data_IF_653437917946
#
_entry.id   IF_653437917946
#
_cell.length_a   1.000
_cell.length_b   1.000
_cell.length_c   1.000
_cell.angle_alpha   90.00
_cell.angle_beta   90.00
_cell.angle_gamma   90.00
#
_symmetry.space_group_name_H-M   'P 1'
#
loop_
_entity.id
_entity.type
_entity.pdbx_description
1 polymer ?
#
# COMPACT_ATOMS: atom_id res chain seq x y z
N UNK A 1 61.76 47.56 -64.49
CA UNK A 1 61.71 46.35 -63.82
C UNK A 1 60.83 46.15 -62.67
N UNK A 2 60.69 47.85 -61.76
CA UNK A 2 60.06 47.70 -60.98
C UNK A 2 58.33 47.33 -60.80
N UNK A 3 57.65 47.79 -62.43
CA UNK A 3 56.17 47.75 -62.77
C UNK A 3 55.97 46.48 -62.64
N UNK A 4 56.42 45.70 -62.97
CA UNK A 4 56.25 44.27 -63.34
C UNK A 4 56.42 43.22 -62.01
N UNK A 5 57.33 43.68 -61.03
CA UNK A 5 56.94 42.73 -59.41
C UNK A 5 55.33 43.37 -59.29
N UNK A 6 55.39 44.55 -59.33
CA UNK A 6 53.98 45.23 -58.27
C UNK A 6 52.69 44.87 -59.12
N UNK A 7 52.87 44.74 -60.37
CA UNK A 7 51.50 43.91 -60.83
C UNK A 7 51.87 42.47 -60.49
N UNK A 8 52.36 41.73 -60.51
CA UNK A 8 52.45 39.94 -60.00
C UNK A 8 52.28 40.25 -58.71
N UNK A 9 52.55 41.10 -57.96
CA UNK A 9 52.25 40.77 -56.51
C UNK A 9 50.63 40.91 -56.73
N UNK A 10 50.22 42.41 -57.17
CA UNK A 10 48.62 42.73 -56.65
C UNK A 10 48.07 41.06 -57.42
N UNK A 11 48.42 40.26 -58.44
CA UNK A 11 47.27 39.62 -58.84
C UNK A 11 47.58 38.28 -57.96
N UNK A 12 48.83 37.94 -57.09
CA UNK A 12 49.22 37.06 -56.60
C UNK A 12 48.72 37.08 -55.24
N UNK A 13 47.99 38.73 -54.63
CA UNK A 13 47.63 38.65 -53.39
C UNK A 13 45.62 38.88 -53.78
N UNK A 14 45.37 39.01 -54.73
CA UNK A 14 44.13 38.90 -55.23
C UNK A 14 43.87 37.13 -55.17
N UNK A 15 44.70 36.54 -56.07
CA UNK A 15 44.51 35.08 -55.83
C UNK A 15 44.50 34.72 -54.71
N UNK A 16 45.09 35.04 -53.96
CA UNK A 16 45.38 34.38 -52.08
C UNK A 16 43.67 34.81 -51.71
N UNK A 17 43.57 35.49 -52.29
CA UNK A 17 42.29 36.67 -51.44
C UNK A 17 41.00 35.88 -51.72
N UNK A 18 40.83 35.73 -52.98
CA UNK A 18 39.74 34.64 -54.06
C UNK A 18 39.55 33.16 -53.11
N UNK A 19 40.97 32.66 -53.01
CA UNK A 19 41.19 31.18 -52.54
C UNK A 19 40.35 31.00 -51.11
N UNK A 20 40.49 32.62 -50.38
CA UNK A 20 40.29 32.07 -49.02
C UNK A 20 38.93 32.94 -48.73
N UNK A 21 38.33 33.32 -49.73
CA UNK A 21 37.19 33.44 -49.54
C UNK A 21 36.37 32.42 -49.87
N UNK A 22 36.54 31.71 -50.80
CA UNK A 22 35.79 30.43 -51.77
C UNK A 22 36.11 29.50 -50.21
N UNK A 23 37.06 29.02 -49.54
CA UNK A 23 37.33 28.52 -48.57
C UNK A 23 36.26 28.80 -47.71
N UNK A 24 36.43 29.90 -47.46
CA UNK A 24 35.83 30.47 -46.35
C UNK A 24 34.18 30.22 -46.30
N UNK A 25 34.00 30.63 -47.30
CA UNK A 25 32.41 29.84 -47.85
C UNK A 25 32.05 28.71 -47.54
N UNK A 26 32.95 27.68 -48.33
CA UNK A 26 33.07 26.55 -48.50
C UNK A 26 32.68 25.74 -46.64
N UNK A 27 33.36 26.41 -45.98
CA UNK A 27 33.62 26.03 -44.40
C UNK A 27 32.10 26.55 -43.53
N UNK A 28 31.85 27.73 -43.95
CA UNK A 28 30.82 28.24 -43.25
C UNK A 28 29.38 27.81 -43.79
N UNK A 29 29.31 27.69 -45.65
CA UNK A 29 28.06 27.02 -45.38
C UNK A 29 27.88 25.21 -44.78
N UNK A 30 28.99 24.17 -44.70
CA UNK A 30 28.92 22.94 -44.33
C UNK A 30 28.95 23.14 -43.11
N UNK A 31 29.18 24.19 -42.41
CA UNK A 31 28.77 23.84 -40.62
C UNK A 31 27.91 24.26 -40.56
N UNK A 32 26.68 25.58 -41.46
CA UNK A 32 25.41 25.69 -41.10
C UNK A 32 24.61 24.74 -41.81
N UNK A 33 24.74 24.19 -42.66
CA UNK A 33 24.28 22.64 -43.56
C UNK A 33 24.56 21.24 -41.98
N UNK A 34 25.81 21.54 -41.28
CA UNK A 34 25.87 20.36 -40.43
C UNK A 34 24.79 20.62 -39.10
N UNK A 35 24.77 21.82 -38.99
CA UNK A 35 23.97 22.27 -37.84
C UNK A 35 22.61 22.11 -37.84
N UNK A 36 21.68 22.63 -39.03
CA UNK A 36 20.52 22.23 -39.46
C UNK A 36 20.05 20.81 -39.56
N UNK A 37 21.31 20.03 -40.06
CA UNK A 37 20.92 18.64 -40.57
C UNK A 37 20.81 17.97 -38.84
N UNK A 38 21.82 18.54 -37.99
CA UNK A 38 22.08 17.34 -36.65
C UNK A 38 20.70 17.89 -35.76
N UNK A 39 19.99 19.45 -36.14
CA UNK A 39 18.77 19.66 -35.71
C UNK A 39 17.81 19.30 -35.72
N UNK A 40 17.61 18.78 -36.89
CA UNK A 40 16.30 17.97 -38.04
C UNK A 40 16.75 16.53 -37.77
N UNK A 41 17.73 16.07 -37.19
CA UNK A 41 18.04 14.39 -36.99
C UNK A 41 17.56 14.44 -36.18
N UNK A 42 17.82 15.34 -34.92
CA UNK A 42 17.49 15.08 -33.49
C UNK A 42 15.77 15.58 -33.43
N UNK A 43 15.28 16.34 -33.91
CA UNK A 43 13.41 16.50 -34.11
C UNK A 43 12.84 15.54 -34.97
N UNK A 44 13.72 14.47 -35.50
CA UNK A 44 12.98 13.30 -36.39
C UNK A 44 13.15 12.15 -35.17
N UNK A 45 14.46 12.24 -34.54
CA UNK A 45 14.45 11.14 -33.63
C UNK A 45 13.31 11.69 -32.28
N UNK A 46 13.33 12.64 -32.00
CA UNK A 46 12.56 12.87 -31.25
C UNK A 46 10.53 12.50 -31.06
N UNK A 47 10.40 12.72 -32.79
CA UNK A 47 8.89 13.17 -33.17
C UNK A 47 8.70 11.79 -33.30
N UNK A 48 9.94 10.95 -33.93
CA UNK A 48 9.68 9.66 -34.35
C UNK A 48 9.81 8.36 -32.91
N UNK A 49 10.09 8.57 -32.11
CA UNK A 49 10.35 8.13 -30.37
C UNK A 49 8.53 8.83 -30.02
N UNK A 50 7.93 10.01 -30.30
CA UNK A 50 6.20 10.21 -29.72
C UNK A 50 5.75 9.48 -30.49
N UNK A 51 5.78 9.57 -32.42
CA UNK A 51 4.81 9.19 -32.65
C UNK A 51 4.71 7.01 -32.34
N UNK A 52 5.86 6.84 -32.24
CA UNK A 52 6.06 5.11 -32.13
C UNK A 52 5.49 5.02 -30.68
N UNK A 53 5.39 6.03 -29.43
CA UNK A 53 5.18 5.52 -28.17
C UNK A 53 3.71 5.52 -28.27
N UNK A 54 2.86 6.91 -29.05
CA UNK A 54 1.59 7.13 -28.99
C UNK A 54 1.29 5.87 -30.02
N UNK A 55 1.47 5.10 -31.04
CA UNK A 55 1.23 3.99 -32.06
C UNK A 55 1.08 2.62 -30.51
N UNK A 56 1.60 2.39 -30.01
CA UNK A 56 1.80 1.63 -28.63
C UNK A 56 0.05 1.66 -27.72
N UNK A 57 0.12 2.64 -27.52
CA UNK A 57 -0.85 3.14 -26.77
C UNK A 57 -1.86 2.70 -27.01
N UNK A 58 -2.04 3.36 -28.51
CA UNK A 58 -3.22 3.21 -29.44
C UNK A 58 -3.56 2.12 -30.16
N UNK A 59 -2.51 1.25 -29.93
CA UNK A 59 -3.17 -0.25 -30.20
C UNK A 59 -4.44 -0.74 -29.47
N UNK A 60 -5.22 -1.40 -30.16
CA UNK A 60 -6.00 -2.45 -29.65
C UNK A 60 -5.40 -4.00 -28.80
N UNK A 61 -5.78 -4.35 -28.10
CA UNK A 61 -5.95 -5.84 -27.31
C UNK A 61 -6.94 -6.29 -28.42
N UNK A 62 -6.79 -7.54 -28.54
CA UNK A 62 -7.29 -8.37 -29.68
C UNK A 62 -8.83 -8.83 -28.71
N UNK A 63 -8.55 -9.20 -27.17
CA UNK A 63 -9.48 -10.20 -26.82
C UNK A 63 -10.39 -8.54 -25.82
N UNK A 64 -10.24 -7.73 -25.68
CA UNK A 64 -10.78 -6.55 -24.89
C UNK A 64 -11.47 -5.40 -25.63
N UNK A 65 -10.99 -5.20 -27.21
CA UNK A 65 -10.76 -4.00 -28.08
C UNK A 65 -10.67 -2.86 -27.63
N UNK A 66 -10.39 -2.69 -26.14
CA UNK A 66 -9.80 -1.53 -25.64
C UNK A 66 -8.10 -1.08 -26.01
N UNK A 67 -8.00 0.09 -26.26
CA UNK A 67 -6.40 0.61 -26.03
C UNK A 67 -5.55 0.25 -25.11
N UNK A 68 -4.58 -0.03 -25.70
CA UNK A 68 -3.16 -0.20 -24.36
C UNK A 68 -3.45 1.25 -23.55
N UNK A 69 -4.02 2.06 -23.83
CA UNK A 69 -3.98 3.68 -22.89
C UNK A 69 -4.89 3.32 -22.09
N UNK A 70 -5.90 2.69 -22.48
CA UNK A 70 -7.09 2.36 -21.84
C UNK A 70 -7.11 1.14 -20.67
N UNK A 71 -6.47 0.16 -21.11
CA UNK A 71 -6.26 -0.66 -20.34
C UNK A 71 -5.24 -0.11 -19.16
N UNK A 72 -4.03 0.62 -19.16
CA UNK A 72 -2.82 0.84 -18.39
C UNK A 72 -3.81 2.04 -17.87
N UNK A 73 -4.77 2.85 -17.83
CA UNK A 73 -5.74 3.91 -17.48
C UNK A 73 -6.51 3.27 -16.03
N UNK A 74 -7.44 1.69 -16.81
CA UNK A 74 -7.43 1.26 -15.72
C UNK A 74 -6.93 0.41 -14.70
N UNK A 75 -5.84 -0.62 -15.36
CA UNK A 75 -4.66 -0.61 -14.35
C UNK A 75 -4.36 -0.15 -13.30
N UNK A 76 -4.04 0.81 -13.60
CA UNK A 76 -3.62 2.11 -12.95
C UNK A 76 -4.71 2.71 -11.82
N UNK A 77 -6.03 2.00 -11.55
CA UNK A 77 -6.54 1.95 -10.58
C UNK A 77 -7.48 0.89 -10.26
N UNK A 78 -7.59 -0.08 -10.98
CA UNK A 78 -8.03 -1.65 -10.40
C UNK A 78 -7.42 -2.50 -10.64
N UNK A 79 -6.18 -2.46 -10.89
CA UNK A 79 -5.08 -3.69 -10.83
C UNK A 79 -4.20 -3.23 -9.87
N UNK A 80 -4.30 -4.53 -8.57
CA UNK A 80 -3.25 -4.19 -8.39
C UNK A 80 -1.73 -3.88 -7.81
N UNK A 81 -1.49 -3.17 -8.72
CA UNK A 81 -0.20 -3.32 -9.23
C UNK A 81 0.46 -4.58 -10.48
N UNK A 82 -0.68 -5.36 -10.45
CA UNK A 82 -0.62 -6.45 -11.22
C UNK A 82 -1.08 -6.67 -12.77
N UNK A 83 -1.85 -5.10 -13.32
CA UNK A 83 -1.76 -5.55 -14.55
C UNK A 83 -3.18 -6.33 -14.93
N UNK A 84 -3.80 -7.11 -14.00
CA UNK A 84 -4.68 -8.35 -14.38
C UNK A 84 -5.97 -7.21 -14.20
N UNK A 85 -6.62 -7.74 -15.30
CA UNK A 85 -8.19 -6.72 -15.62
C UNK A 85 -8.92 -7.99 -16.44
N UNK A 86 -9.89 -8.46 -15.07
CA UNK A 86 -11.29 -9.06 -15.33
C UNK A 86 -12.43 -8.33 -15.71
N UNK A 87 -12.59 -8.51 -17.05
CA UNK A 87 -13.81 -7.75 -18.30
C UNK A 87 -15.00 -9.08 -17.98
N UNK A 88 -15.02 -10.32 -17.00
CA UNK A 88 -15.93 -11.12 -17.16
C UNK A 88 -16.45 -12.16 -18.04
N UNK A 89 -17.44 -13.26 -17.62
CA UNK A 89 -17.45 -14.19 -18.47
C UNK A 89 -17.77 -13.70 -19.79
N UNK A 90 -17.23 -14.41 -20.90
CA UNK A 90 -17.59 -13.86 -22.23
C UNK A 90 -16.35 -13.30 -22.56
N UNK A 91 -15.59 -12.09 -22.02
CA UNK A 91 -14.31 -11.31 -22.84
C UNK A 91 -13.25 -11.78 -21.92
N UNK A 92 -13.37 -12.28 -20.98
CA UNK A 92 -12.29 -12.88 -19.98
C UNK A 92 -11.36 -12.01 -19.56
N UNK A 93 -10.15 -12.09 -19.47
CA UNK A 93 -8.79 -11.41 -18.49
C UNK A 93 -7.97 -10.98 -19.24
N UNK A 94 -6.86 -10.10 -19.73
CA UNK A 94 -6.06 -9.07 -19.82
C UNK A 94 -4.80 -8.75 -19.06
N UNK A 95 -3.66 -8.71 -18.94
CA UNK A 95 -2.74 -8.52 -18.42
C UNK A 95 -2.16 -6.94 -18.80
N UNK A 96 -2.25 -5.97 -18.89
CA UNK A 96 -1.58 -4.96 -19.31
C UNK A 96 -0.34 -4.65 -19.12
N UNK A 97 0.25 -5.41 -18.46
CA UNK A 97 1.80 -4.63 -17.73
C UNK A 97 2.37 -5.60 -18.77
N UNK A 98 2.17 -6.56 -18.70
CA UNK A 98 2.15 -7.73 -20.30
C UNK A 98 1.93 -7.58 -21.13
N UNK A 99 0.98 -6.94 -21.58
CA UNK A 99 0.69 -6.43 -23.04
C UNK A 99 1.36 -5.29 -23.58
N UNK A 100 1.67 -4.04 -22.70
CA UNK A 100 2.70 -2.95 -22.89
C UNK A 100 3.89 -3.22 -22.62
N UNK A 101 4.48 -4.76 -21.99
CA UNK A 101 6.13 -5.11 -21.88
C UNK A 101 6.28 -5.80 -23.39
N UNK A 102 5.39 -6.51 -23.64
CA UNK A 102 5.85 -7.22 -25.11
C UNK A 102 5.53 -6.18 -26.22
N UNK A 103 4.91 -5.56 -26.21
CA UNK A 103 4.99 -3.97 -27.67
C UNK A 103 6.21 -3.29 -27.55
N UNK A 104 6.74 -2.98 -25.90
CA UNK A 104 7.88 -1.84 -26.03
C UNK A 104 9.04 -2.63 -26.50
N UNK A 105 8.91 -4.19 -26.10
CA UNK A 105 10.35 -4.97 -26.63
C UNK A 105 10.57 -5.37 -27.90
N UNK A 106 9.15 -5.74 -28.78
CA UNK A 106 8.86 -5.62 -29.88
C UNK A 106 9.61 -4.09 -30.52
N UNK A 107 9.68 -2.99 -30.27
CA UNK A 107 10.03 -2.03 -30.56
C UNK A 107 11.50 -1.30 -30.06
N UNK A 108 11.57 -0.91 -28.96
CA UNK A 108 12.54 -0.42 -28.27
C UNK A 108 13.68 -1.53 -27.83
N UNK A 109 13.52 -2.51 -27.97
CA UNK A 109 14.46 -3.74 -27.21
C UNK A 109 14.42 -4.30 -25.75
N UNK A 110 13.98 -5.23 -25.18
CA UNK A 110 14.28 -5.68 -24.16
C UNK A 110 15.64 -4.92 -23.47
N UNK A 111 14.88 -4.39 -22.13
CA UNK A 111 16.02 -3.61 -21.00
C UNK A 111 16.24 -2.25 -21.71
N UNK A 112 15.29 -1.85 -23.16
CA UNK A 112 16.04 -0.09 -23.19
C UNK A 112 14.93 0.65 -22.83
N UNK A 113 13.65 0.10 -21.81
CA UNK A 113 12.63 1.34 -22.12
C UNK A 113 12.34 1.29 -20.59
N UNK A 114 10.89 2.17 -20.15
CA UNK A 114 10.97 2.05 -18.74
C UNK A 114 9.45 2.88 -18.94
N UNK A 115 8.54 2.28 -17.88
CA UNK A 115 7.31 3.12 -18.24
C UNK A 115 6.78 3.22 -16.77
N UNK A 116 6.43 4.29 -16.66
CA UNK A 116 5.87 4.57 -14.97
C UNK A 116 4.30 5.57 -15.29
N UNK A 117 3.42 5.26 -14.14
CA UNK A 117 2.04 5.60 -14.26
C UNK A 117 2.12 5.94 -12.98
N UNK A 118 2.07 7.51 -12.59
CA UNK A 118 1.32 7.90 -11.25
C UNK A 118 -0.35 7.79 -11.22
N UNK A 119 -0.21 7.16 -9.76
CA UNK A 119 -1.65 6.96 -9.82
C UNK A 119 -2.19 9.13 -9.30
N UNK A 120 -3.21 9.48 -9.60
CA UNK A 120 -3.39 10.63 -9.60
C UNK A 120 -3.41 10.77 -8.11
N UNK A 121 -3.75 11.94 -7.66
CA UNK A 121 -3.37 12.71 -6.30
C UNK A 121 -4.61 11.94 -5.20
N UNK A 122 -4.99 10.80 -5.07
CA UNK A 122 -5.87 10.04 -4.33
C UNK A 122 -5.22 9.53 -2.70
N UNK A 123 -6.41 10.64 -1.98
CA UNK A 123 -6.24 9.46 -0.56
C UNK A 123 -6.53 7.91 -0.54
N UNK A 124 -5.45 7.28 -0.06
CA UNK A 124 -5.63 5.94 0.10
C UNK A 124 -6.55 5.60 1.17
N UNK A 125 -7.48 4.42 0.67
CA UNK A 125 -7.95 4.06 2.06
C UNK A 125 -7.26 3.39 2.67
N UNK A 126 -7.98 3.53 4.28
CA UNK A 126 -7.41 3.08 5.18
C UNK A 126 -8.50 1.66 5.78
N UNK A 127 -8.11 0.34 5.86
CA UNK A 127 -8.53 -0.64 6.32
C UNK A 127 -7.87 -1.12 7.21
N UNK A 128 -8.52 -0.87 8.71
CA UNK A 128 -8.27 -1.34 10.11
C UNK A 128 -9.16 -2.52 10.12
N UNK A 129 -8.07 -4.03 10.98
CA UNK A 129 -8.45 -4.99 11.38
C UNK A 129 -8.26 -4.63 12.95
N UNK A 130 -9.28 -4.80 14.07
CA UNK A 130 -8.68 -4.44 15.39
C UNK A 130 -8.56 -6.00 16.24
N UNK A 131 -7.53 -6.45 16.52
CA UNK A 131 -7.70 -7.97 16.90
C UNK A 131 -7.87 -7.35 18.70
N UNK A 132 -8.88 -7.66 19.39
CA UNK A 132 -9.19 -7.91 20.58
C UNK A 132 -9.43 -8.96 21.60
N UNK A 133 -8.05 -9.56 22.86
CA UNK A 133 -8.71 -10.56 23.05
C UNK A 133 -9.55 -10.23 24.20
N UNK A 134 -10.23 -11.07 24.39
CA UNK A 134 -11.79 -10.93 24.82
C UNK A 134 -11.83 -11.48 26.46
N UNK A 135 -10.36 -11.41 27.16
CA UNK A 135 -10.17 -11.47 28.52
C UNK A 135 -11.06 -10.33 29.15
N UNK A 136 -11.40 -10.89 30.58
CA UNK A 136 -11.93 -10.13 31.27
C UNK A 136 -11.36 -8.73 31.37
N UNK A 137 -10.11 -8.75 31.65
CA UNK A 137 -9.14 -7.52 31.75
C UNK A 137 -9.08 -6.37 30.97
N UNK A 138 -9.88 -6.54 29.79
CA UNK A 138 -10.21 -5.53 28.15
C UNK A 138 -11.33 -5.22 28.69
N UNK A 139 -12.41 -5.18 29.38
CA UNK A 139 -13.43 -5.01 29.73
C UNK A 139 -14.32 -3.04 29.54
N UNK A 140 -13.10 -2.89 30.00
CA UNK A 140 -13.25 -1.50 29.47
C UNK A 140 -12.31 -0.40 28.59
N UNK A 141 -11.23 -0.91 28.01
CA UNK A 141 -10.79 -1.05 26.86
C UNK A 141 -11.82 -1.08 25.86
N UNK A 142 -12.61 -2.37 25.51
CA UNK A 142 -13.34 -3.27 24.72
C UNK A 142 -14.18 -1.94 24.46
N UNK A 143 -15.29 -1.46 25.44
CA UNK A 143 -16.02 -0.64 25.80
C UNK A 143 -16.07 0.53 25.49
N UNK A 144 -14.23 0.99 25.32
CA UNK A 144 -14.20 2.54 25.05
C UNK A 144 -14.09 2.88 23.00
N UNK A 145 -13.51 1.27 22.81
CA UNK A 145 -13.56 1.23 21.25
C UNK A 145 -15.10 0.95 20.97
N UNK A 146 -15.63 -0.03 21.66
CA UNK A 146 -17.16 -0.23 21.11
C UNK A 146 -18.13 0.98 20.99
N UNK A 147 -17.79 1.90 21.95
CA UNK A 147 -18.62 3.14 22.30
C UNK A 147 -17.90 4.37 21.52
N UNK A 148 -16.91 4.29 21.34
CA UNK A 148 -16.17 5.95 20.69
C UNK A 148 -15.63 5.55 19.06
N UNK A 149 -14.76 4.41 19.02
CA UNK A 149 -14.54 4.01 17.81
C UNK A 149 -15.22 4.85 16.22
N UNK A 150 -16.88 4.36 16.13
CA UNK A 150 -17.44 4.92 15.78
C UNK A 150 -17.63 6.21 15.21
N UNK A 151 -17.55 7.30 16.06
CA UNK A 151 -17.31 8.95 16.14
C UNK A 151 -15.77 9.20 15.31
N UNK A 152 -14.63 8.28 16.15
CA UNK A 152 -13.32 8.30 15.64
C UNK A 152 -13.65 8.43 13.73
N UNK A 153 -13.69 7.32 13.49
CA UNK A 153 -13.84 6.73 12.11
C UNK A 153 -14.70 8.57 11.64
N UNK A 154 -15.86 8.53 11.75
CA UNK A 154 -16.64 9.73 11.46
C UNK A 154 -15.48 10.90 11.53
N UNK A 155 -15.43 11.42 12.40
CA UNK A 155 -14.15 12.32 12.87
C UNK A 155 -13.28 12.25 11.58
N UNK A 156 -12.56 11.43 10.73
CA UNK A 156 -11.34 11.08 10.40
C UNK A 156 -12.15 11.07 9.02
N UNK A 157 -13.30 10.84 8.49
CA UNK A 157 -14.08 10.78 6.92
C UNK A 157 -14.63 12.32 7.00
N UNK A 158 -14.63 13.13 8.20
CA UNK A 158 -14.85 14.60 7.99
C UNK A 158 -14.09 15.05 7.92
N UNK A 159 -12.40 14.98 7.86
CA UNK A 159 -11.28 15.40 7.70
C UNK A 159 -10.37 15.19 6.63
N UNK A 160 -11.78 13.99 5.45
CA UNK A 160 -10.81 13.52 4.25
C UNK A 160 -10.42 12.33 4.12
N UNK A 161 -10.34 11.64 5.16
CA UNK A 161 -9.87 10.22 5.13
C UNK A 161 -10.92 9.21 4.89
N UNK A 162 -10.74 8.10 3.77
CA UNK A 162 -11.35 6.84 3.66
C UNK A 162 -11.10 5.44 4.82
N UNK A 163 -11.44 5.37 5.73
CA UNK A 163 -11.33 5.05 6.53
C UNK A 163 -12.42 3.58 6.79
N UNK A 164 -12.53 2.79 6.62
CA UNK A 164 -13.25 1.47 7.08
C UNK A 164 -12.28 0.40 8.12
N UNK A 165 -12.84 0.00 9.16
CA UNK A 165 -12.31 -0.68 10.40
C UNK A 165 -13.41 -2.02 10.70
N UNK A 166 -12.67 -3.46 10.83
CA UNK A 166 -13.08 -4.59 11.42
C UNK A 166 -13.09 -4.90 12.59
N UNK A 167 -13.69 -4.98 13.34
CA UNK A 167 -12.92 -5.71 15.23
C UNK A 167 -13.23 -7.31 14.41
N UNK A 168 -12.47 -8.16 15.18
CA UNK A 168 -12.12 -9.13 15.47
C UNK A 168 -11.65 -9.61 17.04
N UNK A 169 -12.61 -10.25 17.74
CA UNK A 169 -12.64 -10.68 19.33
C UNK A 169 -12.57 -12.60 18.81
N UNK A 170 -11.62 -12.27 20.09
CA UNK A 170 -11.03 -13.66 20.27
C UNK A 170 -11.48 -14.72 21.34
N UNK A 171 -12.30 -15.87 21.04
CA UNK A 171 -13.14 -16.79 21.35
C UNK A 171 -13.93 -16.69 22.58
N UNK A 172 -15.16 -16.18 22.25
CA UNK A 172 -16.13 -16.52 23.44
C UNK A 172 -16.28 -15.33 24.43
N UNK A 173 -17.08 -14.33 24.51
CA UNK A 173 -16.62 -13.20 25.37
C UNK A 173 -17.04 -13.26 27.07
N UNK A 174 -16.15 -13.11 27.59
CA UNK A 174 -16.70 -12.89 29.35
C UNK A 174 -17.26 -12.28 29.04
N UNK A 175 -18.24 -12.08 30.27
CA UNK A 175 -19.64 -11.32 30.42
C UNK A 175 -19.18 -10.37 31.37
N UNK A 176 -18.61 -8.83 30.90
CA UNK A 176 -18.00 -7.86 31.92
C UNK A 176 -19.25 -7.22 32.80
N UNK A 177 -19.10 -6.79 34.35
CA UNK A 177 -19.98 -6.65 35.07
C UNK A 177 -21.03 -5.22 34.72
N UNK A 178 -20.72 -4.49 33.77
CA UNK A 178 -21.76 -3.57 33.61
C UNK A 178 -22.85 -3.94 32.13
N UNK A 179 -22.88 -5.30 31.92
CA UNK A 179 -23.72 -5.92 31.70
C UNK A 179 -23.77 -6.11 29.83
N UNK A 180 -22.49 -6.38 29.61
CA UNK A 180 -22.31 -6.11 27.92
C UNK A 180 -21.18 -7.28 27.99
N UNK A 181 -20.83 -8.35 27.17
CA UNK A 181 -19.94 -9.51 26.81
C UNK A 181 -19.14 -9.31 25.95
N UNK A 182 -17.82 -9.70 25.98
CA UNK A 182 -16.87 -9.14 25.18
C UNK A 182 -16.76 -9.87 23.60
N UNK A 183 -18.03 -9.62 22.92
CA UNK A 183 -18.53 -10.07 21.59
C UNK A 183 -19.37 -9.25 21.31
N UNK A 184 -18.84 -9.70 19.59
CA UNK A 184 -20.07 -8.85 18.43
C UNK A 184 -21.46 -8.59 18.94
N UNK A 185 -22.11 -9.43 19.30
CA UNK A 185 -23.60 -9.21 19.79
C UNK A 185 -24.11 -8.21 20.53
N UNK A 186 -23.02 -7.64 21.57
CA UNK A 186 -23.41 -6.80 22.43
C UNK A 186 -22.56 -5.56 22.28
N UNK A 187 -21.75 -5.35 21.07
CA UNK A 187 -21.05 -4.27 20.41
C UNK A 187 -22.31 -3.55 19.68
N UNK A 188 -23.18 -4.11 18.96
CA UNK A 188 -24.01 -4.17 18.51
C UNK A 188 -25.60 -4.24 18.31
N UNK A 189 -25.88 -5.16 19.68
CA UNK A 189 -27.19 -4.77 20.49
C UNK A 189 -27.86 -6.02 20.15
N UNK A 190 -28.17 -7.28 20.77
CA UNK A 190 -29.61 -7.74 20.58
C UNK A 190 -30.82 -7.70 20.73
N UNK A 191 -30.80 -6.66 20.42
CA UNK A 191 -33.00 -6.52 21.14
C UNK A 191 -33.59 -6.10 19.22
N UNK A 192 -34.49 -7.29 19.63
CA UNK A 192 -35.55 -7.65 18.58
C UNK A 192 -35.77 -6.44 17.54
N UNK A 193 -35.41 -6.36 16.35
CA UNK A 193 -36.35 -5.44 15.09
C UNK A 193 -35.96 -4.80 15.05
N UNK A 194 -35.32 -4.60 13.97
CA UNK A 194 -34.80 -2.89 13.52
C UNK A 194 -33.23 -2.75 13.67
N UNK A 195 -32.54 -2.92 12.33
CA UNK A 195 -31.07 -2.50 11.99
C UNK A 195 -30.83 -1.39 12.78
N UNK A 196 -29.60 -1.47 14.00
CA UNK A 196 -29.20 -0.28 14.45
C UNK A 196 -27.55 -1.39 14.80
N UNK A 197 -26.64 -0.18 12.89
CA UNK A 197 -25.22 0.22 13.31
C UNK A 197 -24.26 -1.05 13.01
N UNK A 198 -24.79 -1.90 11.81
CA UNK A 198 -23.57 -2.55 10.62
C UNK A 198 -23.53 -0.79 10.40
N UNK A 199 -22.81 -0.16 10.66
CA UNK A 199 -22.47 1.09 9.94
C UNK A 199 -21.80 0.71 8.42
N UNK A 200 -22.00 0.73 7.31
CA UNK A 200 -21.35 0.24 6.01
C UNK A 200 -19.67 0.08 6.29
N UNK A 201 -18.93 0.63 7.39
CA UNK A 201 -17.29 0.85 7.42
C UNK A 201 -17.11 0.44 8.65
N UNK A 202 -17.67 0.08 9.56
CA UNK A 202 -17.18 -0.20 10.73
C UNK A 202 -18.03 -2.43 10.69
N UNK A 203 -17.08 -3.25 10.59
CA UNK A 203 -17.83 -4.00 10.95
C UNK A 203 -17.55 -4.99 12.46
N UNK A 204 -17.83 -6.33 12.96
CA UNK A 204 -17.51 -6.92 14.06
C UNK A 204 -17.79 -8.24 13.97
N UNK A 205 -16.43 -8.93 13.95
CA UNK A 205 -16.56 -10.69 13.67
C UNK A 205 -15.93 -11.16 15.49
N UNK A 206 -16.62 -12.54 15.58
CA UNK A 206 -16.28 -13.56 16.67
C UNK A 206 -15.23 -14.59 15.72
N UNK A 207 -14.08 -14.87 16.12
CA UNK A 207 -13.10 -15.54 15.76
C UNK A 207 -13.19 -16.58 16.55
N UNK A 208 -13.42 -17.51 15.90
CA UNK A 208 -13.44 -19.57 16.66
C UNK A 208 -12.13 -19.83 15.72
N UNK A 209 -11.66 -20.90 16.37
CA UNK A 209 -10.69 -21.92 16.29
C UNK A 209 -11.14 -22.53 15.22
N UNK A 210 -11.76 -22.66 14.32
CA UNK A 210 -11.92 -23.16 13.22
C UNK A 210 -12.46 -22.18 12.11
N UNK A 211 -12.43 -20.81 12.32
CA UNK A 211 -12.93 -19.75 11.62
C UNK A 211 -11.75 -19.49 10.16
N UNK A 212 -10.42 -20.12 10.63
CA UNK A 212 -8.74 -20.05 10.20
C UNK A 212 -9.02 -21.17 8.81
N UNK A 213 -8.30 -21.12 7.87
CA UNK A 213 -8.20 -22.15 6.74
C UNK A 213 -7.00 -23.22 7.50
N UNK A 214 -7.20 -24.27 6.63
CA UNK A 214 -6.53 -25.51 7.60
C UNK A 214 -5.19 -25.46 7.49
N UNK A 215 -4.18 -24.26 7.56
CA UNK A 215 -2.83 -23.99 8.03
C UNK A 215 -2.23 -23.42 8.91
N UNK A 216 -3.15 -22.83 9.12
CA UNK A 216 -3.35 -22.02 10.73
C UNK A 216 -4.40 -22.88 11.67
N UNK A 217 -3.77 -23.23 12.73
CA UNK A 217 -4.18 -23.56 13.93
C UNK A 217 -4.66 -22.37 14.61
N UNK A 218 -5.89 -21.86 13.96
CA UNK A 218 -6.62 -20.65 14.71
C UNK A 218 -6.26 -20.66 16.29
N UNK A 219 -6.72 -19.17 16.42
CA UNK A 219 -6.73 -18.65 18.25
C UNK A 219 -6.86 -19.60 19.10
N UNK A 220 -6.33 -20.44 19.62
CA UNK A 220 -6.30 -21.74 21.34
C UNK A 220 -6.77 -21.05 21.71
N UNK A 221 -7.00 -19.85 22.61
CA UNK A 221 -7.77 -19.46 23.81
C UNK A 221 -8.14 -18.13 23.19
N UNK A 222 -9.04 -17.21 23.80
CA UNK A 222 -9.08 -15.87 23.85
C UNK A 222 -8.07 -14.50 24.35
N UNK A 223 -6.55 -15.42 24.46
CA UNK A 223 -5.50 -14.52 24.55
C UNK A 223 -4.43 -14.56 23.44
N UNK A 224 -5.29 -15.28 22.88
CA UNK A 224 -4.24 -15.65 21.71
C UNK A 224 -4.06 -14.95 19.91
N UNK A 225 -3.57 -13.92 20.79
CA UNK A 225 -3.64 -12.39 19.75
C UNK A 225 -2.78 -12.62 18.45
N UNK A 226 -1.84 -13.28 18.49
CA UNK A 226 -0.69 -13.72 17.15
C UNK A 226 -1.55 -14.29 15.88
N UNK A 227 -1.67 -15.59 16.52
CA UNK A 227 -3.26 -16.44 15.67
C UNK A 227 -4.08 -15.42 15.45
N UNK A 228 -4.31 -14.72 16.44
CA UNK A 228 -5.58 -14.18 15.91
C UNK A 228 -5.63 -12.98 14.91
N UNK A 229 -4.26 -12.45 14.84
CA UNK A 229 -4.25 -11.37 13.59
C UNK A 229 -3.93 -12.44 12.65
N UNK A 230 -3.44 -13.74 12.74
CA UNK A 230 -3.29 -13.69 11.31
C UNK A 230 -4.21 -14.26 10.87
N UNK A 231 -5.38 -14.90 11.92
CA UNK A 231 -6.97 -15.47 11.29
C UNK A 231 -7.47 -14.45 10.90
N UNK A 232 -7.16 -13.36 11.68
CA UNK A 232 -7.99 -11.42 10.68
C UNK A 232 -7.38 -11.31 9.14
N UNK A 233 -6.43 -11.56 9.07
CA UNK A 233 -5.75 -11.36 7.77
C UNK A 233 -6.34 -12.48 7.09
N UNK A 234 -6.36 -13.54 7.24
CA UNK A 234 -7.11 -14.27 6.61
C UNK A 234 -8.24 -14.57 5.80
N UNK A 235 -9.50 -14.02 6.87
CA UNK A 235 -10.71 -14.00 6.72
C UNK A 235 -11.06 -12.41 6.29
N UNK A 236 -10.23 -11.85 5.90
CA UNK A 236 -9.84 -10.41 5.07
C UNK A 236 -11.17 -9.18 6.31
N UNK A 237 -11.11 -7.98 6.23
CA UNK A 237 -12.31 -6.71 6.43
C UNK A 237 -13.76 -7.47 5.77
N UNK A 238 -14.61 -7.63 6.52
CA UNK A 238 -15.70 -7.51 5.73
C UNK A 238 -15.90 -7.20 4.13
N UNK A 239 -15.28 -6.09 3.65
CA UNK A 239 -15.33 -5.87 2.30
C UNK A 239 -13.98 -6.32 1.63
N UNK A 240 -13.53 -7.25 2.32
CA UNK A 240 -12.16 -7.84 1.43
C UNK A 240 -11.16 -6.71 1.70
N UNK A 241 -9.54 -7.58 1.38
CA UNK A 241 -8.65 -6.27 1.36
C UNK A 241 -8.51 -5.78 -0.43
N UNK A 242 -8.46 -4.49 -0.28
CA UNK A 242 -8.68 -3.61 -0.95
C UNK A 242 -6.64 -3.36 -1.76
N UNK A 243 -6.40 -3.35 -3.07
CA UNK A 243 -5.34 -3.43 -3.07
C UNK A 243 -4.85 -1.94 -2.80
N UNK A 244 -5.24 -0.88 -3.20
CA UNK A 244 -4.84 0.78 -3.25
C UNK A 244 -5.28 0.84 -1.36
N UNK A 245 -5.17 0.52 -0.92
CA UNK A 245 -4.98 0.23 0.94
C UNK A 245 -3.92 0.71 2.03
N UNK A 246 -3.88 1.80 2.87
CA UNK A 246 -2.89 1.35 4.14
C UNK A 246 -3.86 -0.03 5.20
N UNK A 247 -3.01 -0.78 4.95
CA UNK A 247 -3.64 -1.82 5.51
C UNK A 247 -2.98 -2.06 6.94
N UNK A 248 -4.12 -1.84 7.99
CA UNK A 248 -3.47 -1.56 8.80
C UNK A 248 -4.11 -2.68 10.01
N UNK A 249 -3.03 -3.63 10.92
CA UNK A 249 -3.51 -4.04 12.02
C UNK A 249 -3.33 -3.81 13.26
N UNK A 250 -4.35 -3.47 14.35
CA UNK A 250 -4.36 -3.57 15.49
C UNK A 250 -4.77 -4.23 16.32
N UNK A 251 -3.25 -4.40 17.47
CA UNK A 251 -3.88 -5.79 18.28
C UNK A 251 -4.06 -4.93 19.78
N UNK A 252 -4.86 -5.21 20.68
CA UNK A 252 -5.30 -4.74 21.86
C UNK A 252 -5.29 -6.18 22.46
N UNK A 253 -4.79 -5.82 23.85
CA UNK A 253 -3.96 -6.98 24.77
C UNK A 253 -3.29 -6.34 25.96
N UNK A 254 -3.59 -6.68 26.98
CA UNK A 254 -3.14 -6.76 28.41
C UNK A 254 -1.93 -7.54 28.74
N UNK A 255 -2.23 -8.65 27.64
CA UNK A 255 -1.07 -10.20 27.88
C UNK A 255 -0.42 -10.55 27.30
N UNK A 256 0.89 -11.37 27.15
CA UNK A 256 1.26 -12.62 26.30
C UNK A 256 0.55 -13.33 25.56
N UNK A 257 0.52 -13.26 24.16
CA UNK A 257 -0.05 -13.78 22.86
C UNK A 257 -0.32 -15.62 23.91
N UNK A 258 -1.44 -16.32 24.28
CA UNK A 258 -1.49 -17.78 24.62
C UNK A 258 -1.72 -17.41 25.93
N UNK A 259 -2.03 -15.96 26.69
CA UNK A 259 -1.79 -15.83 28.42
C UNK A 259 -0.81 -15.99 28.91
N UNK A 260 -1.15 -15.20 30.32
CA UNK A 260 -0.06 -15.19 31.07
C UNK A 260 0.19 -16.10 32.43
N UNK A 261 0.77 -16.99 32.45
CA UNK A 261 0.85 -18.08 33.01
C UNK A 261 1.49 -16.69 34.01
N UNK A 262 1.19 -17.62 35.78
CA UNK A 262 1.83 -17.21 37.25
C UNK A 262 3.30 -17.58 36.71
N UNK A 263 3.93 -17.99 35.78
CA UNK A 263 5.61 -17.95 35.35
C UNK A 263 5.95 -16.99 34.84
N UNK A 264 7.40 -16.35 35.07
CA UNK A 264 7.72 -15.14 34.59
C UNK A 264 8.32 -15.67 33.31
N UNK A 265 8.34 -16.98 32.49
CA UNK A 265 8.80 -17.32 31.12
C UNK A 265 7.99 -17.27 30.17
N UNK A 266 8.38 -16.71 29.28
CA UNK A 266 8.14 -16.77 27.85
C UNK A 266 8.10 -18.44 27.36
N UNK A 267 6.94 -18.82 27.11
CA UNK A 267 6.74 -20.32 26.46
C UNK A 267 7.24 -20.30 24.98
N UNK A 268 7.08 -21.61 24.69
CA UNK A 268 7.30 -21.95 22.80
C UNK A 268 5.72 -21.86 22.57
N UNK A 269 4.66 -21.79 22.72
CA UNK A 269 3.37 -21.80 22.23
C UNK A 269 3.49 -19.76 22.09
N UNK A 270 3.49 -18.92 23.15
CA UNK A 270 3.83 -17.36 22.81
C UNK A 270 5.03 -16.97 22.06
N UNK A 271 5.69 -17.76 22.00
CA UNK A 271 6.25 -17.35 20.71
C UNK A 271 6.37 -17.97 19.29
N UNK A 272 5.59 -19.56 19.27
CA UNK A 272 4.73 -20.00 18.21
C UNK A 272 3.77 -18.73 17.60
N UNK A 273 2.91 -18.22 18.35
CA UNK A 273 2.06 -17.40 18.22
C UNK A 273 2.20 -16.42 17.43
N UNK A 274 3.44 -15.51 18.63
CA UNK A 274 3.83 -14.26 17.60
C UNK A 274 4.22 -14.25 16.31
N UNK A 275 5.21 -15.58 15.94
CA UNK A 275 5.56 -15.50 14.42
C UNK A 275 4.66 -16.07 13.61
N UNK A 276 3.83 -16.27 14.08
CA UNK A 276 2.45 -16.58 12.84
C UNK A 276 2.24 -15.23 12.66
N UNK A 277 1.44 -14.72 13.81
CA UNK A 277 1.19 -13.49 13.69
C UNK A 277 2.01 -12.39 12.40
N UNK A 278 3.66 -12.62 13.05
CA UNK A 278 4.40 -11.87 12.10
C UNK A 278 4.44 -12.48 10.32
N UNK A 279 4.43 -13.61 10.43
CA UNK A 279 5.01 -14.10 8.65
C UNK A 279 3.42 -13.81 8.03
N UNK A 280 2.56 -13.96 9.01
CA UNK A 280 0.99 -13.32 7.87
C UNK A 280 1.12 -11.85 7.53
N UNK A 281 1.01 -11.04 8.76
CA UNK A 281 1.90 -9.50 8.49
C UNK A 281 2.13 -9.08 7.81
N UNK A 282 3.47 -9.59 7.57
CA UNK A 282 4.58 -9.62 7.07
C UNK A 282 4.50 -10.09 5.03
N UNK A 283 3.81 -10.80 4.92
CA UNK A 283 3.64 -11.38 3.57
C UNK A 283 4.17 -12.55 3.23
N UNK A 284 4.98 -12.90 4.42
CA UNK A 284 6.29 -14.45 3.87
C UNK A 284 5.72 -15.67 3.80
N UNK A 285 4.48 -15.87 4.57
CA UNK A 285 3.19 -17.41 4.03
C UNK A 285 2.05 -16.61 3.15
N UNK A 286 2.67 -16.24 1.72
CA UNK A 286 2.00 -16.15 0.62
C UNK A 286 0.72 -15.52 0.17
N UNK A 287 0.97 -14.64 1.05
CA UNK A 287 -0.59 -13.90 1.17
C UNK A 287 -0.22 -12.13 1.37
N UNK A 288 -0.86 -11.29 -0.22
CA UNK A 288 -0.42 -10.17 -0.22
C UNK A 288 -1.12 -8.90 0.27
N UNK A 289 -0.92 -9.25 1.59
CA UNK A 289 -1.77 -8.12 2.33
C UNK A 289 -0.97 -7.36 3.32
N UNK A 290 0.57 -7.54 3.50
CA UNK A 290 1.47 -6.45 4.02
C UNK A 290 0.83 -5.44 4.87
N UNK A 291 0.40 -6.04 5.72
CA UNK A 291 -0.53 -5.55 6.88
C UNK A 291 1.03 -4.85 7.91
N UNK A 292 0.57 -3.58 8.40
CA UNK A 292 1.13 -2.58 9.17
C UNK A 292 0.94 -2.44 10.76
N UNK A 293 1.14 -3.36 11.72
CA UNK A 293 0.89 -3.80 12.73
C UNK A 293 1.41 -2.86 13.99
N UNK A 294 -0.03 -2.17 14.86
CA UNK A 294 0.31 -1.21 15.60
C UNK A 294 -0.29 -1.96 17.07
N UNK A 295 0.10 -2.46 17.86
CA UNK A 295 -0.16 -2.54 19.05
C UNK A 295 -0.40 -1.70 20.50
N UNK A 296 -1.56 -2.16 20.44
CA UNK A 296 -2.22 -1.56 21.98
C UNK A 296 -2.13 -2.17 23.29
N UNK A 297 -0.80 -1.68 23.99
CA UNK A 297 -0.84 -2.31 25.41
C UNK A 297 -1.29 -1.56 26.16
N UNK A 298 -2.81 -2.42 26.80
CA UNK A 298 -3.66 -2.47 27.51
C UNK A 298 -2.80 -2.38 28.84
N UNK A 299 -3.76 -1.68 30.28
CA UNK A 299 -2.98 -1.61 31.27
C UNK A 299 -2.90 -2.54 32.36
N UNK A 300 -1.55 -3.24 32.25
CA UNK A 300 -1.72 -4.63 33.38
C UNK A 300 -2.07 -3.96 34.79
N UNK A 301 -2.72 -5.14 35.65
CA UNK A 301 -3.18 -4.68 36.82
C UNK A 301 -4.04 -4.41 37.36
N UNK A 302 -5.21 -3.96 36.78
CA UNK A 302 -6.36 -3.09 37.59
C UNK A 302 -7.05 -4.25 38.17
N UNK A 303 -7.88 -3.72 38.90
CA UNK A 303 -8.99 -4.31 39.71
C UNK A 303 -10.41 -4.81 38.56
N UNK A 304 -10.29 -6.15 37.77
CA UNK A 304 -11.47 -6.40 37.01
C UNK A 304 -12.89 -6.70 37.18
N UNK A 305 -13.96 -6.34 36.68
CA UNK A 305 -15.17 -6.94 36.99
C UNK A 305 -15.73 -7.78 35.99
N UNK A 306 -15.89 -9.36 36.41
CA UNK A 306 -16.49 -10.27 35.46
C UNK A 306 -17.95 -10.46 35.87
N UNK A 307 -18.80 -10.83 35.21
CA UNK A 307 -19.92 -11.69 35.27
C UNK A 307 -19.38 -13.32 35.01
N UNK A 308 -20.03 -14.16 35.80
CA UNK A 308 -19.94 -15.69 35.19
C UNK A 308 -21.56 -16.03 36.36
N UNK A 309 -22.21 -16.85 35.23
CA UNK A 309 -23.45 -17.66 35.60
C UNK A 309 -24.24 -16.18 36.30
N UNK A 310 -24.32 -15.31 35.77
CA UNK A 310 -24.82 -13.71 36.70
C UNK A 310 -24.45 -13.33 37.73
N UNK A 311 -23.43 -13.75 38.36
CA UNK A 311 -22.68 -13.62 39.42
C UNK A 311 -21.85 -12.81 39.40
N UNK A 312 -21.41 -11.39 40.11
CA UNK A 312 -20.36 -10.57 39.84
C UNK A 312 -18.91 -10.87 40.93
N UNK A 313 -17.95 -11.09 40.25
CA UNK A 313 -16.74 -10.66 40.85
C UNK A 313 -15.23 -10.29 40.93
N UNK A 314 -14.49 -9.58 41.36
CA UNK A 314 -13.66 -8.91 41.00
C UNK A 314 -12.54 -9.71 41.13
N UNK A 315 -11.97 -9.94 40.19
CA UNK A 315 -10.62 -10.50 39.25
C UNK A 315 -9.36 -9.14 39.63
N UNK A 316 -8.45 -10.14 40.60
CA UNK A 316 -7.51 -8.92 40.88
C UNK A 316 -6.19 -9.96 40.31
N UNK A 317 -5.89 -10.12 39.30
CA UNK A 317 -4.43 -10.71 38.83
C UNK A 317 -2.94 -10.30 38.87
N UNK A 318 -2.54 -10.53 39.78
CA UNK A 318 -0.73 -10.65 40.37
C UNK A 318 -0.18 -11.18 39.17
N UNK A 319 -0.11 -12.00 38.68
CA UNK A 319 0.31 -12.90 37.55
C UNK A 319 0.53 -11.99 36.26
N UNK A 320 -0.56 -11.08 35.85
CA UNK A 320 -0.41 -10.56 34.48
C UNK A 320 0.44 -9.15 34.92
N UNK A 321 0.97 -8.77 35.93
CA UNK A 321 1.82 -7.74 35.99
C UNK A 321 3.65 -8.10 35.90
N UNK A 322 3.61 -9.87 36.16
CA UNK A 322 4.86 -10.05 35.71
C UNK A 322 5.22 -10.23 34.90
N UNK A 323 4.35 -10.28 33.71
CA UNK A 323 4.93 -10.39 32.54
C UNK A 323 4.78 -8.99 31.20
N UNK A 324 4.29 -7.94 32.12
CA UNK A 324 4.29 -6.81 31.60
C UNK A 324 5.66 -5.85 30.34
N UNK A 325 6.54 -6.47 31.09
CA UNK A 325 8.15 -6.10 29.96
C UNK A 325 8.13 -6.91 29.02
N UNK A 326 7.78 -8.39 29.00
CA UNK A 326 7.68 -9.27 28.29
C UNK A 326 6.89 -9.32 27.06
N UNK A 327 5.47 -8.81 27.74
CA UNK A 327 4.03 -8.45 26.78
C UNK A 327 5.07 -6.99 25.48
N UNK A 328 5.54 -6.51 26.30
CA UNK A 328 6.12 -5.30 25.65
C UNK A 328 6.83 -5.38 24.05
N UNK A 329 8.02 -6.47 24.89
CA UNK A 329 9.16 -7.20 24.21
C UNK A 329 8.36 -7.43 22.65
N UNK A 330 7.10 -8.64 22.88
CA UNK A 330 6.57 -9.14 21.95
C UNK A 330 5.72 -8.16 20.92
N UNK A 331 5.25 -7.07 21.60
CA UNK A 331 4.43 -5.95 20.98
C UNK A 331 5.47 -5.38 19.98
N UNK A 332 6.82 -5.07 20.18
CA UNK A 332 7.70 -4.46 19.59
C UNK A 332 8.57 -5.35 18.87
N UNK A 333 8.24 -6.61 18.93
CA UNK A 333 8.88 -7.07 17.85
C UNK A 333 8.29 -7.65 16.00
N UNK A 334 6.30 -7.72 16.62
CA UNK A 334 5.47 -7.42 15.64
C UNK A 334 5.12 -6.05 14.89
N UNK A 335 5.87 -5.34 16.10
CA UNK A 335 5.55 -3.82 15.16
C UNK A 335 6.73 -3.69 14.02
N UNK A 336 8.12 -3.84 15.01
CA UNK A 336 9.50 -3.73 13.99
C UNK A 336 9.52 -4.18 12.97
N UNK A 337 8.86 -5.60 12.96
CA UNK A 337 8.46 -6.89 12.16
C UNK A 337 7.84 -6.00 10.38
N UNK A 338 6.84 -5.11 11.21
CA UNK A 338 5.25 -4.57 10.33
C UNK A 338 6.01 -3.06 9.84
N UNK A 339 6.85 -2.46 10.89
CA UNK A 339 7.18 -1.18 10.31
C UNK A 339 6.49 0.00 11.05
N UNK A 340 5.55 -0.89 12.49
CA UNK A 340 4.53 -0.13 13.08
C UNK A 340 5.44 0.51 14.56
N UNK A 341 4.77 1.03 15.42
CA UNK A 341 5.11 1.25 16.99
C UNK A 341 4.23 0.89 18.26
N UNK A 342 4.56 0.48 18.73
CA UNK A 342 4.12 0.25 20.43
C UNK A 342 3.26 1.49 20.67
N UNK A 343 1.32 1.22 21.22
CA UNK A 343 1.47 2.46 22.12
C UNK A 343 0.51 1.70 23.38
N UNK A 344 1.38 2.24 24.49
CA UNK A 344 1.15 2.01 25.77
C UNK A 344 -0.20 2.85 26.32
N UNK A 345 -0.98 2.26 26.64
CA UNK A 345 -1.86 3.02 27.47
C UNK A 345 -2.46 3.01 28.65
N UNK A 346 -2.35 4.49 29.31
CA UNK A 346 -2.53 4.63 30.66
C UNK A 346 -3.96 4.26 30.80
N UNK A 347 -4.51 4.47 30.19
CA UNK A 347 -6.52 4.27 30.80
C UNK A 347 -7.02 3.48 29.57
N UNK A 348 -8.14 2.94 29.78
CA UNK A 348 -9.32 2.63 28.52
C UNK A 348 -9.72 3.75 27.54
N UNK A 349 -9.51 4.85 27.59
CA UNK A 349 -9.92 6.26 27.27
C UNK A 349 -8.76 6.75 25.82
N UNK A 350 -7.59 6.49 26.41
CA UNK A 350 -6.67 6.28 25.01
C UNK A 350 -7.13 5.28 23.72
N UNK A 351 -7.45 4.26 24.18
CA UNK A 351 -7.73 2.86 22.58
C UNK A 351 -8.07 3.60 21.58
N UNK A 352 -9.23 3.98 21.52
CA UNK A 352 -9.96 4.92 20.45
C UNK A 352 -8.71 5.78 19.89
N UNK A 353 -8.41 6.71 20.90
CA UNK A 353 -7.32 7.76 20.45
C UNK A 353 -5.66 7.37 19.86
N UNK A 354 -5.71 6.38 20.28
CA UNK A 354 -4.37 5.87 18.88
C UNK A 354 -5.12 5.29 17.81
N UNK A 355 -5.92 5.14 17.48
CA UNK A 355 -6.29 4.67 16.04
C UNK A 355 -6.51 5.96 15.63
N UNK A 356 -6.99 7.08 15.97
CA UNK A 356 -7.07 8.29 15.01
C UNK A 356 -4.93 8.93 14.55
N UNK A 357 -4.52 8.62 16.20
CA UNK A 357 -3.12 9.17 16.27
C UNK A 357 -2.32 8.56 14.71
N UNK A 358 -2.29 7.05 14.44
CA UNK A 358 -1.86 6.17 14.16
C UNK A 358 -2.08 6.29 12.55
N UNK A 359 -3.63 6.97 12.16
CA UNK A 359 -4.28 6.90 10.80
C UNK A 359 -3.46 8.31 10.68
N UNK A 360 -3.47 9.61 11.33
CA UNK A 360 -2.95 10.91 11.16
C UNK A 360 -1.89 11.28 10.95
N UNK A 361 -0.71 10.51 11.81
CA UNK A 361 0.42 10.70 12.36
C UNK A 361 2.07 9.91 11.65
N UNK A 362 1.01 8.53 10.96
CA UNK A 362 2.16 7.85 10.07
C UNK A 362 1.88 8.08 8.88
N UNK A 363 2.90 7.98 8.26
CA UNK A 363 2.81 7.93 6.25
C UNK A 363 3.15 6.16 6.56
N UNK A 364 2.03 5.79 5.05
CA UNK A 364 2.19 4.43 4.59
C UNK A 364 2.58 4.97 3.26
N UNK A 365 3.08 3.86 3.46
CA UNK A 365 3.77 4.01 1.91
C UNK A 365 3.39 3.21 0.78
N UNK A 366 2.03 3.69 0.44
CA UNK A 366 1.17 2.90 -0.83
C UNK A 366 2.54 3.38 -2.20
N UNK A 367 2.82 2.68 -2.63
CA UNK A 367 3.34 2.75 -3.91
C UNK A 367 2.28 3.73 -4.93
N UNK A 368 2.48 4.60 -5.10
CA UNK A 368 1.40 5.58 -5.68
C UNK A 368 1.94 5.34 -7.29
N UNK A 369 2.47 4.93 -7.94
CA UNK A 369 2.60 4.59 -9.64
C UNK A 369 2.24 2.72 -9.58
N UNK A 370 2.08 2.31 -11.12
CA UNK A 370 2.50 1.31 -12.10
C UNK A 370 3.77 1.07 -12.73
N UNK A 371 4.41 0.73 -12.49
CA UNK A 371 6.11 0.70 -13.13
C UNK A 371 6.40 -0.48 -13.86
N UNK A 372 7.10 -0.40 -15.24
CA UNK A 372 7.37 -1.86 -15.60
C UNK A 372 8.60 -1.22 -16.94
N UNK A 373 9.17 -2.47 -16.82
CA UNK A 373 10.35 -1.89 -17.91
C UNK A 373 11.94 -2.34 -17.13
N UNK A 374 12.91 -1.93 -17.68
CA UNK A 374 14.10 -1.42 -17.12
C UNK A 374 14.23 -0.27 -16.33
N UNK A 375 14.56 0.30 -15.29
CA UNK A 375 14.91 1.51 -14.62
C UNK A 375 16.17 2.12 -15.46
N UNK A 376 15.90 3.14 -15.57
CA UNK A 376 16.45 4.03 -16.87
C UNK A 376 18.24 3.99 -15.78
N UNK A 377 19.05 4.04 -16.89
CA UNK A 377 20.32 3.73 -16.74
C UNK A 377 21.21 5.67 -15.90
N UNK A 378 21.67 5.74 -15.36
CA UNK A 378 22.08 6.89 -14.80
C UNK A 378 23.32 7.56 -16.01
N UNK A 379 24.06 6.92 -16.73
CA UNK A 379 24.98 7.37 -17.77
C UNK A 379 24.38 6.86 -18.82
N UNK A 380 23.14 7.09 -19.82
CA UNK A 380 22.60 7.45 -21.06
C UNK A 380 21.65 8.43 -21.12
N UNK A 381 21.70 8.70 -22.49
CA UNK A 381 20.62 9.61 -23.01
C UNK A 381 19.69 8.87 -22.80
N UNK A 382 18.07 9.63 -22.27
CA UNK A 382 17.24 8.88 -22.04
C UNK A 382 16.05 10.17 -22.69
N UNK A 383 15.67 9.35 -23.52
CA UNK A 383 14.01 9.97 -24.27
C UNK A 383 12.82 10.02 -23.25
N UNK A 384 12.51 10.96 -23.18
CA UNK A 384 11.22 10.78 -22.64
C UNK A 384 9.97 11.78 -22.50
N UNK A 385 8.78 10.46 -22.79
CA UNK A 385 7.14 11.24 -23.10
C UNK A 385 6.47 11.11 -22.16
N UNK A 386 5.58 12.05 -22.01
CA UNK A 386 4.40 12.25 -21.09
C UNK A 386 3.21 11.96 -21.75
N UNK A 387 2.39 11.19 -21.73
CA UNK A 387 1.13 10.77 -22.45
C UNK A 387 -0.19 11.22 -21.33
N UNK A 388 -1.18 11.83 -21.75
CA UNK A 388 -2.09 11.12 -20.51
C UNK A 388 -3.47 10.56 -20.33
N UNK A 389 -3.50 10.14 -19.74
CA UNK A 389 -4.33 8.91 -19.90
C UNK A 389 -5.58 9.35 -19.04
N UNK A 390 -6.75 8.89 -19.26
CA UNK A 390 -8.21 8.97 -18.46
C UNK A 390 -8.06 7.92 -17.75
N UNK A 391 -8.30 8.26 -16.17
CA UNK A 391 -8.75 7.67 -15.14
C UNK A 391 -10.32 7.85 -14.93
N UNK A 392 -11.09 6.40 -15.81
CA UNK A 392 -12.15 6.40 -15.92
C UNK A 392 -13.02 6.49 -14.50
N UNK A 393 -12.59 6.24 -13.45
CA UNK A 393 -13.25 6.03 -12.23
C UNK A 393 -13.50 7.13 -11.20
N UNK A 394 -12.64 8.34 -12.01
CA UNK A 394 -12.20 9.20 -11.00
C UNK A 394 -12.77 10.50 -12.01
N UNK A 395 -13.27 10.23 -13.48
CA UNK A 395 -13.40 11.56 -14.25
C UNK A 395 -11.83 12.25 -14.12
N UNK A 396 -10.99 11.65 -14.14
CA UNK A 396 -9.77 12.54 -14.18
C UNK A 396 -9.03 12.01 -15.25
N UNK A 397 -7.90 12.57 -15.49
CA UNK A 397 -6.65 12.57 -16.15
C UNK A 397 -5.13 12.33 -14.91
N UNK A 398 -4.24 11.49 -15.09
CA UNK A 398 -2.71 10.91 -15.15
C UNK A 398 -2.04 10.79 -16.18
N UNK A 399 -0.21 11.09 -15.96
CA UNK A 399 0.13 11.29 -17.00
C UNK A 399 1.21 9.63 -17.06
N UNK A 400 1.31 9.28 -18.09
CA UNK A 400 2.03 8.03 -18.09
C UNK A 400 3.29 8.60 -18.27
N UNK A 401 4.44 7.98 -18.14
CA UNK A 401 5.95 8.49 -18.56
C UNK A 401 6.45 7.50 -19.16
N UNK A 402 7.11 7.78 -20.51
CA UNK A 402 7.74 6.57 -21.22
C UNK A 402 8.83 6.82 -21.66
N UNK A 403 10.25 6.52 -20.55
CA UNK A 403 11.36 6.58 -21.31
C UNK A 403 12.05 5.77 -22.17
N UNK A 404 12.86 5.75 -23.07
CA UNK A 404 13.86 4.73 -23.80
C UNK A 404 15.08 5.43 -23.62
N UNK A 405 16.32 4.27 -23.83
CA UNK A 405 17.89 4.49 -24.05
C UNK A 405 17.91 3.68 -25.77
N UNK A 406 18.98 3.80 -26.00
CA UNK A 406 19.78 2.91 -26.57
C UNK A 406 21.37 2.70 -26.46
#
# INVERSE_FOLDING_TARGET
MKGQATQMLGFLILSITVIAVILFMRTYLASSYGQGLSRISGRHEIEGFRAGTISILQTTDDTTDRTILELLGIAAYESTGSGDLDFGPGVGSVNALDEIEWRMNEIYGEGNWYVKIPYPDVIPRYQIIIIVDTSASLCDDFSDIATRLPDIINGLKNDGYNVAATIFTIMGGQDCCDGGSLDCTDLFGTSMGGSRLTRSYIHCENLERNDCAGSINGPVNNEDWGRGLACAIENEPYEGWYDFTAKIGIILSDELSTGSSDIQEITSDNIESLNVGIDYATGSNSHDAEVRVFPLKAKNCEWICAKNEGVEFDLYCNGCCINDANLLIHMEQIADATGGVVYTLDDATQASQSIREIITNHEFAIKPYIEVGTNPPENKNINSEAVPVTVPHIGGYTNIYIETWS
#
